data_IF_624508424433
#
_entry.id   IF_624508424433
#
_cell.length_a   1.000
_cell.length_b   1.000
_cell.length_c   1.000
_cell.angle_alpha   90.00
_cell.angle_beta   90.00
_cell.angle_gamma   90.00
#
_symmetry.space_group_name_H-M   'P 1'
#
loop_
_entity.id
_entity.type
_entity.pdbx_description
1 polymer ?
#
# COMPACT_ATOMS: atom_id res chain seq x y z
N UNK A 1 -8.86 14.46 -14.11
CA UNK A 1 -7.48 14.39 -13.68
C UNK A 1 -7.17 14.12 -12.38
N UNK A 2 -7.14 12.58 -11.41
CA UNK A 2 -7.34 12.24 -10.05
C UNK A 2 -6.08 13.08 -9.03
N UNK A 3 -5.65 13.63 -8.40
CA UNK A 3 -4.56 13.88 -7.66
C UNK A 3 -4.21 12.57 -7.30
N UNK A 4 -4.07 11.31 -7.67
CA UNK A 4 -3.46 10.13 -6.76
C UNK A 4 -2.35 10.27 -6.27
N UNK A 5 -1.58 11.02 -7.15
CA UNK A 5 0.00 10.81 -6.79
C UNK A 5 0.45 12.09 -5.51
N UNK A 6 -0.17 13.21 -6.06
CA UNK A 6 -0.34 14.30 -4.27
C UNK A 6 -0.50 13.94 -3.33
N UNK A 7 -2.24 13.14 -3.66
CA UNK A 7 -2.59 13.07 -1.93
C UNK A 7 -1.90 11.87 -1.63
N UNK A 8 -1.49 10.51 -2.52
CA UNK A 8 -0.44 9.58 -1.90
C UNK A 8 0.75 10.33 -1.32
N UNK A 9 1.64 11.42 -1.64
CA UNK A 9 2.14 11.84 -1.39
C UNK A 9 1.98 12.72 0.24
N UNK A 10 0.71 13.18 0.43
CA UNK A 10 0.59 14.08 1.73
C UNK A 10 0.54 12.29 2.90
N UNK A 11 -0.72 11.60 2.67
CA UNK A 11 -1.06 10.75 2.80
C UNK A 11 0.40 9.71 3.88
N UNK A 12 0.98 9.49 2.85
CA UNK A 12 2.55 9.00 4.13
C UNK A 12 3.12 10.44 4.94
N UNK A 13 3.17 11.65 4.94
CA UNK A 13 3.44 12.72 5.66
C UNK A 13 2.94 11.95 6.97
N UNK A 14 1.03 12.41 6.06
CA UNK A 14 0.51 13.02 7.93
C UNK A 14 0.02 11.70 8.43
N UNK A 15 -0.31 10.47 8.06
CA UNK A 15 -0.86 9.23 8.40
C UNK A 15 0.05 8.04 9.27
N UNK A 16 0.97 8.55 10.14
CA UNK A 16 1.97 8.40 11.12
C UNK A 16 1.38 8.37 12.59
N UNK A 17 0.48 7.05 12.57
CA UNK A 17 -0.28 6.85 14.16
C UNK A 17 0.68 6.65 15.14
N UNK A 18 0.64 6.78 16.29
CA UNK A 18 1.26 6.17 17.49
C UNK A 18 0.09 4.77 17.66
N UNK A 19 0.92 3.85 18.53
CA UNK A 19 -0.07 3.12 19.25
C UNK A 19 -0.26 1.66 18.62
N UNK A 20 0.70 2.10 17.09
CA UNK A 20 -0.15 0.82 16.11
C UNK A 20 1.18 0.33 15.61
N UNK A 21 1.72 -1.05 15.34
CA UNK A 21 2.69 -1.34 14.31
C UNK A 21 2.39 -0.97 12.60
N UNK A 22 3.46 -1.56 11.91
CA UNK A 22 3.04 -1.02 10.33
C UNK A 22 2.13 -1.88 9.82
N UNK A 23 0.61 -3.08 10.28
CA UNK A 23 0.19 -3.49 9.54
C UNK A 23 -0.62 -2.86 9.35
N UNK A 24 -1.12 -1.25 9.99
CA UNK A 24 -1.44 -0.39 9.90
C UNK A 24 -1.45 0.13 8.47
N UNK A 25 -0.91 0.23 8.07
CA UNK A 25 -0.19 0.54 6.21
C UNK A 25 -1.24 -0.32 5.39
N UNK A 26 -1.60 -1.44 5.41
CA UNK A 26 -1.96 -2.16 5.20
C UNK A 26 -3.24 -1.62 4.10
N UNK A 27 -4.31 -1.13 4.36
CA UNK A 27 -5.34 -0.54 4.03
C UNK A 27 -5.45 1.16 4.09
N UNK A 28 -4.07 1.65 4.57
CA UNK A 28 -3.67 3.25 4.47
C UNK A 28 -3.35 4.01 3.62
N UNK A 29 -1.91 3.29 3.88
CA UNK A 29 -0.99 4.30 2.43
C UNK A 29 -0.17 3.48 1.45
N UNK A 30 -0.38 2.16 1.53
CA UNK A 30 0.45 1.21 0.91
C UNK A 30 -0.43 1.37 -0.64
N UNK A 31 -1.67 0.96 -0.29
CA UNK A 31 -2.64 1.27 -1.84
C UNK A 31 -2.13 2.42 -2.30
N UNK A 32 -2.18 3.34 -1.71
CA UNK A 32 -2.23 4.68 -2.22
C UNK A 32 -1.09 5.32 -2.86
N UNK A 33 0.52 4.45 -2.63
CA UNK A 33 1.35 4.91 -3.00
C UNK A 33 1.20 3.59 -4.38
N UNK A 34 1.02 2.62 -4.12
CA UNK A 34 0.87 1.84 -5.36
C UNK A 34 0.35 2.31 -6.51
N UNK A 35 -1.05 2.61 -5.76
CA UNK A 35 -2.13 2.98 -7.10
C UNK A 35 -1.28 4.38 -8.01
N UNK A 36 -0.60 5.18 -7.15
CA UNK A 36 0.02 6.38 -7.40
C UNK A 36 1.55 6.13 -7.99
N UNK A 37 1.66 4.40 -8.52
CA UNK A 37 2.68 3.95 -9.05
C UNK A 37 4.28 4.88 -7.94
N UNK A 38 4.40 5.74 -6.92
CA UNK A 38 5.36 5.90 -5.68
C UNK A 38 5.81 4.52 -5.16
N UNK A 39 6.35 3.71 -6.06
CA UNK A 39 7.08 2.77 -5.54
C UNK A 39 8.72 2.77 -4.83
N UNK A 40 9.31 4.05 -4.69
CA UNK A 40 10.30 5.15 -4.17
C UNK A 40 10.02 5.29 -2.83
N UNK A 41 8.45 5.67 -2.09
CA UNK A 41 8.08 4.87 -1.09
C UNK A 41 7.49 3.94 -0.57
N UNK A 42 8.06 2.74 -0.96
CA UNK A 42 7.42 1.58 -0.56
C UNK A 42 8.24 0.96 0.85
N UNK A 43 9.42 0.81 0.44
CA UNK A 43 10.14 0.79 1.44
C UNK A 43 10.39 1.65 2.35
N UNK A 44 10.27 2.79 2.82
CA UNK A 44 10.11 3.05 3.55
C UNK A 44 9.21 3.57 4.78
N UNK A 45 7.87 2.92 4.57
CA UNK A 45 6.87 2.24 4.76
C UNK A 45 6.54 1.25 5.60
N UNK A 46 7.59 0.35 4.96
CA UNK A 46 8.07 -1.47 4.52
C UNK A 46 9.60 -1.47 4.95
N UNK A 47 10.38 -1.25 5.47
CA UNK A 47 11.53 -1.20 5.76
C UNK A 47 11.78 -3.02 6.29
N UNK A 48 12.58 -3.70 5.31
CA UNK A 48 13.15 -4.91 5.81
C UNK A 48 13.03 -4.98 7.37
N UNK A 49 14.19 -4.31 8.07
CA UNK A 49 14.62 -3.94 9.46
C UNK A 49 13.40 -4.13 10.40
N UNK A 50 12.36 -3.92 9.95
CA UNK A 50 11.57 -4.05 11.11
C UNK A 50 11.19 -5.05 11.01
N UNK A 51 11.33 -6.43 9.87
CA UNK A 51 10.94 -7.71 9.81
C UNK A 51 9.21 -7.84 9.61
N UNK A 52 8.59 -8.78 10.00
CA UNK A 52 7.44 -9.06 9.98
C UNK A 52 6.65 -8.69 11.22
N UNK A 53 4.89 -8.19 10.98
CA UNK A 53 4.27 -7.56 11.96
C UNK A 53 3.99 -9.57 12.72
N UNK A 54 3.84 -10.54 12.28
CA UNK A 54 3.83 -11.67 12.87
C UNK A 54 2.36 -11.77 13.69
N UNK A 55 1.11 -10.98 13.32
CA UNK A 55 0.17 -11.22 13.96
C UNK A 55 -1.11 -11.64 13.07
N UNK A 56 -2.24 -12.25 13.66
CA UNK A 56 -3.21 -13.03 13.08
C UNK A 56 -4.67 -12.44 12.50
N UNK A 57 -4.52 -11.22 12.75
CA UNK A 57 -5.56 -10.60 12.32
C UNK A 57 -5.24 -9.77 10.70
N UNK A 58 -6.04 -9.60 9.74
CA UNK A 58 -6.10 -9.32 8.32
C UNK A 58 -4.95 -8.44 7.78
N UNK A 59 -4.82 -7.56 8.49
CA UNK A 59 -3.63 -6.22 8.17
C UNK A 59 -2.46 -6.91 8.41
N UNK A 60 -1.97 -7.53 9.30
CA UNK A 60 -1.03 -8.03 9.72
C UNK A 60 -0.55 -9.05 8.64
N UNK A 61 -1.32 -9.90 8.70
CA UNK A 61 -0.97 -10.77 7.26
C UNK A 61 -0.99 -10.05 6.07
N UNK A 62 -1.45 -9.45 5.44
CA UNK A 62 -1.87 -8.58 4.02
C UNK A 62 0.16 -8.17 4.39
N UNK A 63 0.67 -7.23 5.41
CA UNK A 63 1.59 -6.47 5.78
C UNK A 63 2.53 -7.81 5.06
N UNK A 64 2.83 -8.75 5.87
CA UNK A 64 3.67 -9.92 6.00
C UNK A 64 3.88 -10.34 4.32
N UNK A 65 2.54 -10.96 3.93
CA UNK A 65 2.66 -10.96 2.64
C UNK A 65 3.11 -10.49 2.00
N UNK A 66 3.00 -8.98 1.73
CA UNK A 66 3.27 -7.57 0.85
C UNK A 66 4.89 -7.99 1.37
N UNK A 67 5.41 -8.15 2.55
CA UNK A 67 7.22 -7.46 2.53
C UNK A 67 7.56 -8.58 2.05
N UNK A 68 6.98 -10.25 2.23
CA UNK A 68 7.59 -11.40 1.19
C UNK A 68 7.48 -11.02 -0.62
N UNK A 69 6.27 -10.41 -0.98
CA UNK A 69 6.30 -10.56 -2.12
C UNK A 69 7.13 -9.27 -2.90
N UNK A 70 7.28 -7.76 -2.37
CA UNK A 70 8.39 -6.65 -2.46
C UNK A 70 9.82 -6.99 -2.39
N UNK A 71 10.02 -7.85 -1.12
CA UNK A 71 11.45 -8.19 -1.26
C UNK A 71 11.74 -9.55 -2.01
N UNK A 72 10.47 -9.89 -2.37
CA UNK A 72 11.12 -11.35 -3.07
C UNK A 72 12.05 -12.69 -1.78
N UNK A 73 11.52 -11.83 -1.04
CA UNK A 73 12.59 -13.25 0.12
C UNK A 73 12.10 -14.20 0.58
N UNK A 74 12.30 -15.65 0.28
CA UNK A 74 11.58 -16.69 0.64
C UNK A 74 11.46 -17.51 1.88
N UNK A 75 12.18 -17.08 2.99
CA UNK A 75 12.04 -17.30 4.18
C UNK A 75 10.84 -16.09 4.60
N UNK A 76 10.67 -14.90 4.44
CA UNK A 76 9.66 -14.46 4.82
C UNK A 76 8.19 -14.56 4.03
N UNK A 77 8.16 -15.30 2.88
CA UNK A 77 7.13 -15.80 2.47
C UNK A 77 6.71 -16.99 2.90
N UNK A 78 7.52 -17.96 3.54
CA UNK A 78 7.36 -18.85 4.55
C UNK A 78 6.27 -18.75 5.30
N UNK A 79 7.33 -18.09 6.59
CA UNK A 79 6.44 -17.06 7.58
C UNK A 79 5.70 -16.51 7.32
N UNK A 80 4.85 -15.96 6.22
CA UNK A 80 3.93 -15.36 6.20
C UNK A 80 2.98 -16.36 5.74
N UNK A 81 3.22 -17.14 4.98
CA UNK A 81 2.34 -18.39 4.63
C UNK A 81 1.67 -19.40 6.04
N UNK A 82 2.79 -19.91 6.46
CA UNK A 82 2.43 -20.40 8.20
C UNK A 82 1.67 -19.76 8.48
N UNK A 83 1.43 -18.05 9.03
CA UNK A 83 0.50 -17.08 9.56
C UNK A 83 -1.31 -17.14 9.01
N UNK A 84 -1.05 -17.22 7.86
CA UNK A 84 -1.63 -17.95 6.73
C UNK A 84 -2.80 -18.94 7.12
N UNK A 85 -1.87 -19.68 7.39
CA UNK A 85 -2.40 -20.89 7.65
C UNK A 85 -2.80 -21.81 9.29
N UNK A 86 -2.24 -20.92 9.78
CA UNK A 86 -3.12 -21.17 11.18
C UNK A 86 -3.66 -19.82 11.66
N UNK A 87 -3.94 -19.35 10.52
CA UNK A 87 -5.46 -18.24 10.99
C UNK A 87 -6.53 -18.52 10.07
N UNK A 88 -6.82 -19.85 9.23
CA UNK A 88 -7.67 -20.51 8.48
C UNK A 88 -9.33 -20.59 9.42
N UNK A 89 -9.33 -20.52 10.78
CA UNK A 89 -10.63 -20.97 11.54
C UNK A 89 -10.80 -19.27 12.01
N UNK A 90 -10.24 -17.77 11.66
CA UNK A 90 -10.44 -17.20 11.54
C UNK A 90 -11.60 -16.62 10.60
N UNK A 91 -12.63 -15.94 11.23
CA UNK A 91 -13.55 -15.42 10.38
C UNK A 91 -13.26 -14.03 9.89
N UNK A 92 -12.59 -13.86 8.29
CA UNK A 92 -12.73 -12.53 7.58
C UNK A 92 -13.32 -11.87 7.02
N UNK A 93 -13.80 -10.61 6.69
CA UNK A 93 -14.86 -9.98 5.90
C UNK A 93 -14.30 -10.36 3.97
N UNK A 94 -14.98 -10.43 3.89
CA UNK A 94 -14.50 -11.31 2.56
C UNK A 94 -14.11 -10.56 1.14
N UNK A 95 -13.86 -9.36 1.80
CA UNK A 95 -12.61 -8.32 0.75
C UNK A 95 -11.12 -8.46 1.27
N UNK A 96 -11.36 -8.85 2.67
CA UNK A 96 -9.96 -9.04 3.75
C UNK A 96 -9.86 -10.77 3.06
N UNK A 97 -10.29 -11.68 3.05
CA UNK A 97 -10.38 -12.79 2.36
C UNK A 97 -9.71 -12.70 0.61
N UNK A 98 -10.55 -11.75 0.27
CA UNK A 98 -9.79 -12.12 -1.48
C UNK A 98 -8.38 -10.91 -1.19
N UNK A 99 -8.10 -10.41 -0.37
CA UNK A 99 -7.06 -9.71 -0.59
C UNK A 99 -5.85 -10.53 -0.34
N UNK A 100 -6.16 -11.44 1.13
CA UNK A 100 -4.56 -12.43 1.70
C UNK A 100 -4.65 -13.04 0.63
N UNK A 101 -6.08 -14.02 0.09
CA UNK A 101 -5.81 -14.71 -1.00
C UNK A 101 -4.98 -14.37 -2.93
N UNK A 102 -5.49 -13.36 -2.96
CA UNK A 102 -4.83 -12.57 -4.18
C UNK A 102 -3.31 -12.67 -3.79
N UNK A 103 -2.84 -11.88 -2.69
CA UNK A 103 -1.34 -11.72 -2.14
C UNK A 103 -0.82 -13.51 -2.36
N UNK A 104 -1.08 -13.98 -1.81
CA UNK A 104 -1.01 -16.00 -1.88
C UNK A 104 -0.65 -16.06 -3.22
N UNK A 105 -1.86 -16.16 -4.36
CA UNK A 105 -1.74 -16.52 -5.69
C UNK A 105 -0.61 -15.57 -6.28
N UNK A 106 -0.28 -14.63 -5.61
CA UNK A 106 1.03 -13.84 -6.65
C UNK A 106 2.37 -14.32 -6.02
N UNK A 107 2.27 -14.91 -4.91
CA UNK A 107 3.38 -15.71 -4.44
C UNK A 107 3.76 -16.98 -4.61
N UNK A 108 2.24 -17.29 -5.62
CA UNK A 108 2.19 -18.76 -6.09
C UNK A 108 2.71 -18.39 -7.58
N UNK A 109 2.89 -17.59 -8.09
CA UNK A 109 2.62 -17.11 -9.35
C UNK A 109 1.69 -17.41 -10.38
N UNK A 110 0.47 -17.58 -9.24
CA UNK A 110 -0.35 -18.02 -10.37
C UNK A 110 -1.56 -16.85 -10.73
N UNK A 111 -1.55 -16.40 -11.46
CA UNK A 111 -1.94 -15.15 -12.21
C UNK A 111 -3.18 -15.42 -12.73
N UNK A 112 -3.98 -16.60 -12.76
CA UNK A 112 -5.21 -16.62 -12.95
C UNK A 112 -6.75 -16.31 -11.66
N UNK A 113 -5.66 -17.45 -10.55
CA UNK A 113 -6.25 -16.98 -9.61
C UNK A 113 -5.71 -15.60 -8.94
N UNK A 114 -4.88 -14.68 -9.09
CA UNK A 114 -4.68 -13.33 -8.93
C UNK A 114 -5.94 -12.64 -9.54
N UNK A 115 -6.32 -12.93 -10.83
CA UNK A 115 -6.96 -12.20 -11.50
C UNK A 115 -8.49 -12.35 -11.01
N UNK A 116 -9.06 -13.69 -10.49
CA UNK A 116 -10.13 -14.32 -9.90
C UNK A 116 -10.24 -13.25 -8.88
N UNK A 117 -8.84 -13.35 -7.80
CA UNK A 117 -9.29 -12.24 -6.55
C UNK A 117 -9.29 -10.96 -6.90
N UNK A 118 -8.42 -10.41 -7.49
CA UNK A 118 -8.86 -8.96 -8.03
C UNK A 118 -10.51 -8.55 -8.22
N UNK A 119 -10.49 -9.66 -9.34
CA UNK A 119 -12.21 -9.29 -9.12
C UNK A 119 -13.43 -9.18 -7.90
N UNK A 120 -12.85 -10.24 -7.43
CA UNK A 120 -14.19 -10.09 -5.88
C UNK A 120 -13.57 -9.31 -4.89
N UNK A 121 -12.63 -8.57 -5.13
CA UNK A 121 -11.77 -7.47 -3.71
C UNK A 121 -13.44 -6.64 -4.54
N UNK A 122 -12.92 -6.08 -5.84
CA UNK A 122 -13.96 -5.07 -6.66
C UNK A 122 -15.68 -5.44 -6.48
N UNK A 123 -16.08 -6.66 -6.81
CA UNK A 123 -17.29 -7.07 -6.09
C UNK A 123 -17.53 -6.90 -4.90
N UNK A 124 -16.77 -7.61 -3.50
CA UNK A 124 -16.78 -7.27 -2.27
C UNK A 124 -17.09 -5.67 -1.81
N UNK A 125 -16.00 -4.79 -1.99
CA UNK A 125 -16.71 -3.15 -1.52
C UNK A 125 -17.90 -2.40 -2.19
N UNK A 126 -18.65 -2.97 -3.22
CA UNK A 126 -19.69 -2.63 -3.45
C UNK A 126 -20.71 -2.22 -2.62
N UNK A 127 -21.16 -3.65 -1.63
CA UNK A 127 -21.51 -3.70 -0.60
C UNK A 127 -21.21 -3.62 1.11
N UNK A 128 -19.92 -3.34 0.93
CA UNK A 128 -19.18 -3.40 2.12
C UNK A 128 -19.71 -2.08 2.62
N UNK A 129 -20.45 -2.12 3.94
CA UNK A 129 -20.50 -0.60 4.78
C UNK A 129 -19.62 -0.11 5.90
N UNK A 130 -19.48 0.72 5.83
CA UNK A 130 -18.55 1.36 7.11
C UNK A 130 -18.07 3.36 6.06
N UNK A 131 -17.10 3.76 7.22
CA UNK A 131 -16.84 5.22 6.88
C UNK A 131 -15.60 5.23 6.12
N UNK A 132 -15.03 4.31 6.31
CA UNK A 132 -13.81 3.80 5.24
C UNK A 132 -13.98 3.54 3.50
N UNK A 133 -15.51 3.16 3.28
CA UNK A 133 -16.32 3.14 1.80
C UNK A 133 -17.44 3.84 1.86
N UNK A 134 -16.46 5.25 1.77
CA UNK A 134 -17.16 6.26 1.23
C UNK A 134 -17.94 6.34 0.06
N UNK A 135 -19.10 6.60 -0.69
CA UNK A 135 -19.31 6.60 -2.11
C UNK A 135 -18.83 6.93 -2.85
N UNK A 136 -17.41 7.69 -2.70
CA UNK A 136 -16.36 8.03 -4.12
C UNK A 136 -15.52 6.90 -3.66
N UNK A 137 -15.39 6.45 -2.63
CA UNK A 137 -14.33 5.42 -2.38
C UNK A 137 -14.64 3.80 -3.22
N UNK A 138 -16.12 3.59 -2.80
CA UNK A 138 -16.55 2.93 -3.72
C UNK A 138 -16.31 2.78 -5.50
N UNK A 139 -16.67 3.90 -6.00
CA UNK A 139 -16.85 4.58 -7.48
C UNK A 139 -15.40 4.36 -7.70
N UNK A 140 -14.58 4.62 -7.01
CA UNK A 140 -13.13 4.85 -7.64
C UNK A 140 -11.94 3.83 -6.52
N UNK A 141 -11.90 2.28 -6.78
CA UNK A 141 -11.56 1.64 -6.00
C UNK A 141 -9.50 1.52 -5.65
N UNK A 142 -9.46 2.52 -4.93
CA UNK A 142 -8.11 2.43 -5.01
C UNK A 142 -7.36 1.02 -4.38
N UNK A 143 -7.51 0.48 -3.82
CA UNK A 143 -6.90 -0.73 -3.40
C UNK A 143 -6.76 -1.87 -4.69
N UNK A 144 -7.99 -2.19 -5.50
CA UNK A 144 -7.84 -2.57 -6.81
C UNK A 144 -6.64 -2.48 -7.50
N UNK A 145 -6.71 -0.85 -7.87
CA UNK A 145 -5.32 -0.11 -8.71
C UNK A 145 -4.54 -0.57 -8.30
N UNK A 146 -4.12 0.08 -6.63
CA UNK A 146 -2.66 -0.32 -6.17
C UNK A 146 -2.77 -2.15 -6.00
N UNK A 147 -3.14 -2.93 -6.63
CA UNK A 147 -3.17 -4.49 -6.37
C UNK A 147 -2.58 -4.71 -7.71
N UNK A 148 -3.33 -4.31 -8.87
CA UNK A 148 -3.10 -4.55 -10.11
C UNK A 148 -1.91 -3.95 -10.60
N UNK A 149 -1.27 -2.81 -10.19
CA UNK A 149 -0.02 -2.09 -10.18
C UNK A 149 0.92 -2.91 -10.21
N UNK A 150 0.68 -3.77 -8.27
CA UNK A 150 1.71 -4.30 -7.65
C UNK A 150 2.37 -5.70 -8.50
N UNK A 151 1.23 -5.73 -9.21
CA UNK A 151 2.05 -7.19 -9.91
C UNK A 151 2.57 -6.75 -10.88
N UNK A 152 2.79 -5.62 -11.74
CA UNK A 152 4.19 -4.83 -12.27
C UNK A 152 4.97 -4.71 -11.95
N UNK A 153 5.25 -4.22 -10.79
CA UNK A 153 6.26 -4.22 -10.36
C UNK A 153 7.24 -5.37 -9.26
N UNK A 154 6.69 -6.59 -9.40
CA UNK A 154 7.30 -7.50 -8.92
C UNK A 154 7.90 -8.20 -9.63
N UNK A 155 8.84 -9.40 -9.06
CA UNK A 155 9.90 -10.57 -9.86
C UNK A 155 9.87 -9.88 -11.20
N UNK A 156 10.73 -8.79 -11.13
CA UNK A 156 11.43 -7.85 -11.91
C UNK A 156 10.19 -8.06 -13.24
N UNK A 157 9.10 -7.44 -13.04
CA UNK A 157 7.78 -7.36 -14.17
C UNK A 157 7.43 -8.57 -14.84
N UNK A 158 8.26 -9.86 -14.41
CA UNK A 158 7.48 -11.20 -14.78
C UNK A 158 5.99 -11.24 -15.08
N UNK A 159 5.89 -10.96 -14.41
CA UNK A 159 4.25 -10.56 -13.65
C UNK A 159 3.19 -9.59 -14.71
N UNK A 160 3.90 -8.55 -15.07
CA UNK A 160 3.62 -7.53 -16.13
C UNK A 160 2.69 -7.57 -16.84
N UNK A 161 1.69 -7.23 -17.29
CA UNK A 161 0.19 -7.41 -18.09
C UNK A 161 -0.63 -9.00 -17.37
N UNK A 162 0.06 -9.83 -17.22
CA UNK A 162 -0.54 -11.15 -16.79
C UNK A 162 -2.02 -11.43 -16.06
N UNK A 163 -1.80 -10.21 -15.06
CA UNK A 163 -3.30 -10.58 -13.79
C UNK A 163 -3.95 -9.50 -14.64
N UNK A 164 -5.50 -9.94 -14.72
CA UNK A 164 -6.60 -9.89 -16.02
C UNK A 164 -6.65 -7.81 -15.45
N UNK A 165 -7.18 -7.25 -15.97
CA UNK A 165 -8.12 -6.00 -15.32
C UNK A 165 -9.44 -6.79 -14.72
N UNK A 166 -9.95 -6.26 -14.15
CA UNK A 166 -11.68 -6.06 -13.32
C UNK A 166 -12.43 -5.68 -14.09
N UNK A 167 -13.64 -6.45 -14.35
CA UNK A 167 -14.63 -5.68 -15.40
C UNK A 167 -15.35 -5.16 -14.19
N UNK A 168 -15.68 -4.94 -13.39
CA UNK A 168 -16.72 -4.14 -12.25
C UNK A 168 -16.25 -2.54 -12.71
N UNK A 169 -17.53 -1.40 -12.24
CA UNK A 169 -17.03 -0.24 -12.41
C UNK A 169 -16.51 0.29 -11.93
N UNK A 170 -16.29 0.22 -10.56
CA UNK A 170 -15.12 0.69 -9.91
C UNK A 170 -13.76 0.30 -10.11
N UNK A 171 -12.95 -0.37 -10.95
CA UNK A 171 -11.88 -0.31 -11.52
C UNK A 171 -11.79 0.51 -12.89
N UNK A 172 -11.43 1.42 -12.80
CA UNK A 172 -11.42 2.14 -14.41
C UNK A 172 -10.60 1.83 -15.03
N UNK A 173 -10.22 0.96 -16.40
CA UNK A 173 -9.74 0.33 -16.98
C UNK A 173 -8.81 1.42 -18.05
N UNK A 174 -9.27 2.64 -18.34
CA UNK A 174 -9.12 3.55 -18.77
C UNK A 174 -8.04 4.22 -18.21
N UNK A 175 -7.88 3.94 -16.71
CA UNK A 175 -6.94 5.01 -15.66
C UNK A 175 -5.78 3.56 -15.70
N UNK A 176 -5.81 2.37 -15.56
CA UNK A 176 -5.15 1.57 -15.65
C UNK A 176 -4.34 1.27 -17.14
N UNK A 177 -5.39 1.23 -18.07
CA UNK A 177 -4.08 1.29 -19.79
C UNK A 177 -3.38 2.60 -20.05
N UNK A 178 -3.98 3.83 -19.31
CA UNK A 178 -3.10 5.18 -18.92
C UNK A 178 -1.78 4.93 -18.48
N UNK A 179 -1.86 4.29 -17.51
CA UNK A 179 -0.53 3.95 -16.59
C UNK A 179 0.62 3.09 -17.24
N UNK A 180 -0.37 2.17 -17.99
CA UNK A 180 0.69 0.81 -19.08
C UNK A 180 1.29 1.66 -19.83
N UNK A 181 0.20 2.69 -20.40
CA UNK A 181 1.23 3.47 -21.80
C UNK A 181 2.17 4.08 -21.33
N UNK A 182 2.26 4.77 -19.92
CA UNK A 182 2.90 5.63 -19.34
C UNK A 182 4.23 4.90 -18.49
N UNK A 183 4.19 3.69 -18.86
CA UNK A 183 5.39 2.62 -18.40
C UNK A 183 5.06 2.65 -16.81
N UNK A 184 3.99 3.27 -15.93
CA UNK A 184 3.74 2.84 -14.86
C UNK A 184 4.23 4.25 -14.06
N UNK A 185 4.98 4.85 -14.79
CA UNK A 185 5.90 5.65 -14.12
C UNK A 185 5.36 6.94 -13.28
N UNK A 186 5.55 7.32 -11.80
CA UNK A 186 4.86 8.15 -10.79
C UNK A 186 4.31 9.12 -11.54
N UNK A 187 3.54 9.92 -11.05
CA UNK A 187 2.96 10.80 -11.36
C UNK A 187 3.39 12.35 -10.78
N UNK A 188 3.10 13.53 -11.16
CA UNK A 188 3.52 14.52 -10.98
C UNK A 188 2.90 15.36 -10.03
N UNK A 189 3.11 16.54 -8.91
CA UNK A 189 2.41 17.49 -8.49
C UNK A 189 1.49 18.32 -9.17
N UNK A 190 0.21 18.41 -9.19
CA UNK A 190 -0.73 18.86 -10.34
C UNK A 190 -0.83 20.30 -9.38
N UNK A 191 -0.52 20.68 -8.70
CA UNK A 191 -1.43 21.89 -7.70
C UNK A 191 -0.24 22.37 -6.89
N UNK A 192 0.51 23.20 -7.20
CA UNK A 192 1.25 24.23 -6.40
C UNK A 192 0.51 25.43 -5.35
N UNK A 193 0.90 25.15 -4.38
CA UNK A 193 0.27 26.08 -3.47
C UNK A 193 1.13 27.28 -3.21
N UNK A 194 0.25 27.83 -3.03
CA UNK A 194 0.53 29.73 -3.22
C UNK A 194 1.22 29.85 -1.62
N UNK A 195 1.85 31.24 -1.12
CA UNK A 195 2.18 31.64 -0.02
C UNK A 195 0.43 32.05 0.46
N UNK A 196 0.79 31.58 1.92
CA UNK A 196 1.51 31.52 2.89
C UNK A 196 2.34 29.83 2.63
N UNK A 197 1.12 29.19 2.19
CA UNK A 197 0.89 27.56 2.57
C UNK A 197 1.70 26.84 1.58
N UNK A 198 2.53 27.52 1.00
CA UNK A 198 4.06 26.77 0.08
C UNK A 198 4.48 25.39 0.55
N UNK A 199 5.07 25.41 2.16
CA UNK A 199 5.38 24.62 2.60
C UNK A 199 4.91 23.38 2.49
N UNK A 200 3.87 23.03 1.84
CA UNK A 200 2.96 21.95 1.22
C UNK A 200 3.73 21.42 -0.01
N UNK A 201 4.11 22.44 -1.11
CA UNK A 201 4.80 22.06 -2.15
C UNK A 201 6.71 21.53 -1.24
N UNK A 202 6.77 21.79 -0.75
CA UNK A 202 8.30 21.23 0.05
C UNK A 202 7.95 19.73 0.69
N UNK A 203 7.09 19.54 1.35
CA UNK A 203 6.72 18.46 1.90
C UNK A 203 6.18 17.55 0.90
N UNK A 204 5.88 17.27 0.01
CA UNK A 204 5.63 16.74 -1.42
C UNK A 204 6.54 16.42 -1.69
N UNK A 205 7.97 17.17 -1.78
CA UNK A 205 9.14 16.78 -2.41
C UNK A 205 9.90 16.13 -2.05
N UNK A 206 9.93 16.16 -0.69
CA UNK A 206 11.07 15.26 0.52
C UNK A 206 10.70 14.11 0.25
N UNK A 207 11.61 13.14 0.23
CA UNK A 207 11.82 11.59 0.64
C UNK A 207 11.35 11.76 2.15
N UNK A 208 9.72 11.27 2.88
CA UNK A 208 9.82 10.87 3.90
C UNK A 208 10.87 10.24 4.70
N UNK A 209 11.16 10.38 5.94
CA UNK A 209 11.69 9.28 6.43
C UNK A 209 11.42 7.77 6.79
N UNK A 210 12.73 6.84 6.87
CA UNK A 210 11.90 5.58 6.95
C UNK A 210 11.24 5.31 8.42
N UNK A 211 9.74 4.79 8.35
CA UNK A 211 8.85 4.19 9.74
C UNK A 211 10.39 3.62 10.95
N UNK A 212 10.85 3.71 11.67
CA UNK A 212 11.13 2.59 12.72
C UNK A 212 9.95 1.76 13.83
N UNK A 213 10.46 1.40 14.17
CA UNK A 213 9.56 0.42 15.57
C UNK A 213 10.33 0.07 16.56
N UNK A 214 9.50 0.51 17.72
CA UNK A 214 9.74 0.57 19.17
C UNK A 214 9.03 -0.93 19.86
N UNK A 215 9.95 -1.28 20.72
CA UNK A 215 9.28 -2.07 21.34
C UNK A 215 8.52 -1.69 23.00
N UNK A 216 7.08 -1.95 23.10
CA UNK A 216 6.66 -1.48 24.06
C UNK A 216 5.83 -2.92 24.41
N UNK A 217 5.98 -3.43 25.84
CA UNK A 217 5.28 -4.44 26.48
C UNK A 217 4.71 -5.60 25.77
N UNK A 218 6.27 -6.37 25.46
CA UNK A 218 6.33 -7.05 23.85
C UNK A 218 5.67 -7.00 22.85
N UNK A 219 5.27 -5.89 22.43
CA UNK A 219 4.71 -5.35 21.16
C UNK A 219 5.15 -4.26 20.31
N UNK A 220 5.43 -4.27 18.96
CA UNK A 220 6.22 -3.44 18.12
C UNK A 220 5.38 -2.19 17.81
N UNK A 221 5.46 -1.02 17.99
CA UNK A 221 4.60 0.17 17.44
C UNK A 221 5.47 0.90 16.86
N UNK A 222 4.80 1.61 15.84
CA UNK A 222 5.81 2.70 15.04
C UNK A 222 6.41 3.50 15.90
N UNK A 223 7.27 3.77 15.82
CA UNK A 223 8.04 5.07 15.88
C UNK A 223 7.62 6.79 16.11
N UNK A 224 6.18 7.01 16.10
CA UNK A 224 5.63 8.21 15.34
C UNK A 224 6.52 9.46 15.84
N UNK A 225 7.04 9.93 17.05
CA UNK A 225 7.73 10.52 17.69
C UNK A 225 9.20 11.35 16.70
N UNK A 226 10.25 9.77 16.64
CA UNK A 226 11.54 9.51 15.56
C UNK A 226 10.97 9.86 14.20
N UNK A 227 10.23 9.59 14.34
CA UNK A 227 9.37 9.99 12.91
C UNK A 227 9.46 11.46 12.39
N UNK A 228 8.67 12.16 12.80
CA UNK A 228 8.22 13.67 13.23
C UNK A 228 9.66 14.18 13.39
N UNK A 229 10.21 13.95 14.20
CA UNK A 229 11.43 14.88 14.48
C UNK A 229 12.68 14.42 13.14
N UNK A 230 12.51 13.14 12.64
CA UNK A 230 13.13 13.15 10.98
C UNK A 230 12.93 14.12 10.22
N UNK A 231 11.74 13.92 9.98
CA UNK A 231 10.56 14.66 9.07
C UNK A 231 10.96 16.12 9.33
N UNK A 232 10.71 16.69 10.31
CA UNK A 232 11.45 18.20 10.37
C UNK A 232 12.57 18.68 10.51
N UNK A 233 13.70 17.63 10.45
CA UNK A 233 15.08 17.63 10.56
C UNK A 233 15.24 17.89 8.82
N UNK A 234 14.56 17.39 8.06
CA UNK A 234 14.25 16.95 6.62
C UNK A 234 14.10 18.41 6.10
N UNK A 235 12.52 18.64 7.09
CA UNK A 235 12.52 20.41 6.02
C UNK A 235 13.36 21.09 6.36
N UNK A 236 13.73 21.16 7.83
CA UNK A 236 14.31 22.45 7.95
C UNK A 236 15.90 22.63 6.93
N UNK A 237 16.16 21.33 6.79
CA UNK A 237 17.82 21.27 5.94
C UNK A 237 17.30 22.19 4.42
N UNK A 238 16.13 21.54 3.79
CA UNK A 238 15.82 21.30 2.49
C UNK A 238 15.52 23.25 2.80
N UNK A 239 15.02 24.38 3.41
CA UNK A 239 14.54 25.24 3.55
C UNK A 239 16.39 25.74 3.18
N UNK A 240 17.38 25.42 3.29
CA UNK A 240 18.35 26.12 3.74
C UNK A 240 19.17 25.70 2.12
N UNK A 241 19.02 24.74 1.65
CA UNK A 241 19.89 24.65 0.99
C UNK A 241 18.89 25.76 -0.60
#
# INVERSE_FOLDING_TARGET
MIPIYQAAGFKHLYNILPGVNHAYYSYSIMPELLCACRTDRIELILPIQNGLCCGKFPGAIIMDLFMALWYQDEKLAESAREIVHTSKKTKWRHLDHAYISYLCALLDKDVEKASEQLSLMCHGVRKAKGVEFSPFKKEFFILAHAMFNLSQFIYDGKLAGKVAMPNEDNFSKEFAQWQQNNGFKAGKNIYDFPEPINLYNLLLDIIPPKIHLIEKHKRMFIDSERFKQELIYKVIQSKRS
#
